data_IF_502927374478
#
_entry.id   IF_502927374478
#
_cell.length_a   1.000
_cell.length_b   1.000
_cell.length_c   1.000
_cell.angle_alpha   90.00
_cell.angle_beta   90.00
_cell.angle_gamma   90.00
#
_symmetry.space_group_name_H-M   'P 1'
#
loop_
_entity.id
_entity.type
_entity.pdbx_description
1 polymer ?
#
# COMPACT_ATOMS: atom_id res chain seq x y z
N UNK A 1 29.12 20.32 -80.66
CA UNK A 1 27.76 20.13 -81.25
C UNK A 1 27.69 19.26 -80.87
N UNK A 2 26.28 18.79 -80.18
CA UNK A 2 24.76 19.43 -80.89
C UNK A 2 24.12 17.95 -81.07
N UNK A 3 23.11 17.45 -81.50
CA UNK A 3 21.86 17.18 -80.01
C UNK A 3 20.61 16.72 -80.71
N UNK A 4 19.76 16.14 -79.90
CA UNK A 4 18.58 15.99 -79.98
C UNK A 4 18.12 14.57 -80.53
N UNK A 5 17.32 13.56 -80.54
CA UNK A 5 16.51 13.39 -80.05
C UNK A 5 15.09 12.11 -80.25
N UNK A 6 14.35 11.31 -79.71
CA UNK A 6 13.36 11.52 -78.27
C UNK A 6 12.02 10.56 -78.43
N UNK A 7 12.06 10.57 -76.66
CA UNK A 7 10.74 9.70 -75.95
C UNK A 7 10.30 8.86 -76.56
N UNK A 8 9.62 7.19 -75.73
CA UNK A 8 8.52 7.14 -75.22
C UNK A 8 8.99 5.92 -74.84
N UNK A 9 8.59 6.41 -72.91
CA UNK A 9 7.08 5.56 -72.45
C UNK A 9 6.61 4.65 -72.42
N UNK A 10 6.97 4.04 -71.04
CA UNK A 10 5.72 2.89 -70.66
C UNK A 10 6.68 3.11 -69.40
N UNK A 11 6.26 3.05 -68.02
CA UNK A 11 4.84 3.29 -67.29
C UNK A 11 4.55 1.89 -66.56
N UNK A 12 5.57 1.00 -65.92
CA UNK A 12 5.18 0.22 -64.55
C UNK A 12 5.00 1.16 -63.67
N UNK A 13 4.54 2.16 -62.91
CA UNK A 13 4.47 2.47 -61.80
C UNK A 13 3.88 1.22 -60.74
N UNK A 14 4.89 0.70 -59.86
CA UNK A 14 4.18 -0.44 -59.24
C UNK A 14 4.14 0.63 -58.13
N UNK A 15 2.39 0.63 -57.78
CA UNK A 15 1.53 1.25 -56.45
C UNK A 15 1.86 0.63 -55.81
N UNK A 16 3.03 0.60 -54.52
CA UNK A 16 3.20 -0.13 -53.20
C UNK A 16 2.59 0.87 -52.58
N UNK A 17 0.74 0.38 -52.13
CA UNK A 17 0.52 0.85 -51.50
C UNK A 17 0.92 1.05 -50.27
N UNK A 18 1.94 1.80 -49.65
CA UNK A 18 2.40 1.87 -48.62
C UNK A 18 1.42 1.96 -47.15
N UNK A 19 0.59 0.42 -46.98
CA UNK A 19 -0.28 0.57 -46.17
C UNK A 19 0.22 0.88 -44.54
N UNK A 20 -0.19 2.52 -44.55
CA UNK A 20 -0.15 2.89 -42.98
C UNK A 20 -0.94 2.02 -42.56
N UNK A 21 -0.77 0.88 -42.13
CA UNK A 21 -1.15 0.06 -40.88
C UNK A 21 -0.50 1.02 -39.41
N UNK A 22 -1.04 2.49 -39.39
CA UNK A 22 -1.20 2.66 -37.91
C UNK A 22 -1.90 1.44 -37.71
N UNK A 23 -0.64 0.62 -36.73
CA UNK A 23 -1.11 -0.33 -35.49
C UNK A 23 -1.70 1.13 -34.59
N UNK A 24 -2.87 1.69 -34.63
CA UNK A 24 -3.23 1.80 -33.72
C UNK A 24 -3.20 1.00 -32.83
N UNK A 25 -1.80 0.30 -31.91
CA UNK A 25 -2.09 0.14 -30.70
C UNK A 25 -3.05 0.98 -30.23
N UNK A 26 -4.49 0.49 -30.17
CA UNK A 26 -5.31 1.02 -29.25
C UNK A 26 -4.71 0.38 -27.87
N UNK A 27 -4.08 1.40 -27.31
CA UNK A 27 -3.66 0.86 -25.94
C UNK A 27 -4.82 1.06 -25.07
N UNK A 28 -5.61 0.06 -25.22
CA UNK A 28 -6.80 -0.31 -24.11
C UNK A 28 -6.67 0.66 -22.66
N UNK A 29 -6.92 1.07 -22.19
CA UNK A 29 -6.40 2.08 -20.94
C UNK A 29 -6.66 1.11 -19.78
N UNK A 30 -5.99 -0.01 -19.48
CA UNK A 30 -6.17 -1.17 -18.59
C UNK A 30 -6.59 -0.99 -17.87
N UNK A 31 -7.95 -0.94 -17.46
CA UNK A 31 -8.84 -0.60 -16.74
C UNK A 31 -8.76 -1.22 -15.25
N UNK A 32 -8.43 0.13 -14.13
CA UNK A 32 -8.23 -0.22 -12.75
C UNK A 32 -9.26 -1.10 -12.33
N UNK A 33 -9.74 -2.33 -11.99
CA UNK A 33 -10.66 -2.33 -11.43
C UNK A 33 -10.27 -2.76 -9.90
N UNK A 34 -11.98 -2.95 -8.39
CA UNK A 34 -11.88 -2.64 -7.43
C UNK A 34 -13.14 -3.78 -7.15
N UNK A 35 -12.75 -5.32 -6.74
CA UNK A 35 -13.63 -6.26 -6.53
C UNK A 35 -13.56 -6.14 -4.75
N UNK A 36 -14.77 -5.69 -4.22
CA UNK A 36 -14.67 -6.11 -2.78
C UNK A 36 -15.35 -7.49 -2.27
N UNK A 37 -14.95 -7.82 -1.01
CA UNK A 37 -15.28 -9.18 -0.89
C UNK A 37 -16.60 -9.39 -0.26
N UNK A 38 -17.47 -10.33 -0.12
CA UNK A 38 -18.12 -10.68 1.15
C UNK A 38 -17.46 -10.52 2.58
N UNK A 39 -18.01 -10.14 3.45
CA UNK A 39 -17.02 -10.20 4.90
C UNK A 39 -17.41 -11.42 5.63
N UNK A 40 -16.60 -12.26 5.91
CA UNK A 40 -16.25 -13.22 6.45
C UNK A 40 -16.08 -13.32 7.77
N UNK A 41 -16.65 -14.35 8.63
CA UNK A 41 -16.22 -14.81 10.05
C UNK A 41 -16.23 -15.73 10.57
N UNK A 42 -14.91 -16.50 11.49
CA UNK A 42 -14.69 -17.53 12.00
C UNK A 42 -14.79 -17.04 13.55
N UNK A 43 -14.72 -18.29 14.06
CA UNK A 43 -13.90 -18.67 15.74
C UNK A 43 -12.66 -18.65 15.45
N UNK A 44 -11.49 -17.75 16.13
CA UNK A 44 -10.87 -18.38 17.11
C UNK A 44 -10.31 -19.28 17.94
N UNK A 45 -9.21 -19.84 17.10
CA UNK A 45 -8.86 -21.03 18.05
C UNK A 45 -7.82 -20.68 19.20
N UNK A 46 -7.06 -19.20 18.97
CA UNK A 46 -6.29 -18.84 19.92
C UNK A 46 -6.26 -18.65 21.56
N UNK A 47 -5.76 -18.99 22.58
CA UNK A 47 -6.23 -19.01 23.92
C UNK A 47 -6.71 -18.36 24.11
N UNK A 48 -6.49 -17.14 24.08
CA UNK A 48 -6.83 -15.81 24.70
C UNK A 48 -7.91 -15.35 24.21
N UNK A 49 -8.95 -15.82 22.67
CA UNK A 49 -10.03 -15.23 22.09
C UNK A 49 -10.65 -16.76 21.89
N UNK A 50 -10.39 -17.78 22.62
CA UNK A 50 -11.07 -19.04 22.20
C UNK A 50 -12.30 -18.81 21.84
N UNK A 51 -13.07 -19.51 20.71
CA UNK A 51 -14.52 -19.01 20.58
C UNK A 51 -14.57 -18.09 20.30
N UNK A 52 -14.13 -16.78 20.34
CA UNK A 52 -14.35 -15.62 19.81
C UNK A 52 -14.63 -15.19 18.25
N UNK A 53 -15.49 -14.40 17.71
CA UNK A 53 -16.02 -13.50 16.39
C UNK A 53 -14.72 -13.11 15.89
N UNK A 54 -14.12 -13.48 15.02
CA UNK A 54 -13.16 -12.54 14.29
C UNK A 54 -13.60 -12.79 12.66
N UNK A 55 -13.82 -11.47 12.40
CA UNK A 55 -14.60 -10.56 11.08
C UNK A 55 -13.14 -10.01 10.14
N UNK A 56 -12.87 -10.83 9.10
CA UNK A 56 -12.05 -10.20 7.78
C UNK A 56 -13.20 -9.90 6.43
N UNK A 57 -12.56 -8.82 5.67
CA UNK A 57 -13.19 -8.38 4.39
C UNK A 57 -11.89 -7.77 3.95
N UNK A 58 -12.09 -8.14 2.48
CA UNK A 58 -10.85 -7.84 1.55
C UNK A 58 -11.06 -6.67 0.00
N UNK A 59 -10.85 -5.65 0.18
CA UNK A 59 -10.93 -5.08 -1.58
C UNK A 59 -9.69 -5.44 -2.45
N UNK A 60 -9.74 -6.00 -3.83
CA UNK A 60 -8.78 -6.24 -4.06
C UNK A 60 -8.63 -5.38 -5.52
N UNK A 61 -7.45 -4.79 -5.67
CA UNK A 61 -7.32 -4.46 -7.11
C UNK A 61 -6.41 -5.05 -8.12
N UNK A 62 -6.97 -4.94 -9.24
CA UNK A 62 -6.33 -5.26 -10.37
C UNK A 62 -5.93 -3.89 -11.11
N UNK A 63 -4.96 -3.83 -11.59
CA UNK A 63 -4.22 -2.45 -11.94
C UNK A 63 -3.30 -2.79 -13.35
N UNK A 64 -3.89 -3.47 -14.00
CA UNK A 64 -3.05 -4.61 -15.44
C UNK A 64 -2.06 -5.43 -14.76
N UNK A 65 -0.84 -5.23 -14.99
CA UNK A 65 0.27 -6.23 -14.58
C UNK A 65 0.09 -6.44 -12.90
N UNK A 66 -0.33 -5.52 -11.99
CA UNK A 66 -0.02 -5.66 -10.99
C UNK A 66 -1.83 -5.63 -9.90
N UNK A 67 -1.30 -6.66 -8.77
CA UNK A 67 -2.81 -6.79 -8.26
C UNK A 67 -2.43 -6.35 -6.90
N UNK A 68 -3.39 -5.70 -6.26
CA UNK A 68 -2.87 -5.21 -4.38
C UNK A 68 -3.74 -5.93 -3.66
N UNK A 69 -4.11 -6.51 -2.44
CA UNK A 69 -5.07 -6.79 -1.18
C UNK A 69 -4.90 -5.83 -0.47
N UNK A 70 -6.07 -4.72 -0.08
CA UNK A 70 -6.42 -4.30 1.11
C UNK A 70 -7.53 -4.90 1.89
N UNK A 71 -6.46 -5.43 3.32
CA UNK A 71 -8.09 -6.27 3.82
C UNK A 71 -8.43 -5.74 5.41
N UNK A 72 -9.29 -5.54 5.56
CA UNK A 72 -9.78 -5.53 7.35
C UNK A 72 -9.96 -6.57 7.78
N UNK A 73 -9.50 -6.96 9.22
CA UNK A 73 -9.72 -7.91 10.25
C UNK A 73 -9.66 -7.40 11.39
N UNK A 74 -10.75 -7.96 12.37
CA UNK A 74 -10.58 -7.66 13.62
C UNK A 74 -11.57 -8.52 14.59
N UNK A 75 -11.16 -8.95 16.29
CA UNK A 75 -11.74 -9.85 16.92
C UNK A 75 -13.04 -8.94 17.17
N UNK A 76 -14.74 -9.22 16.57
CA UNK A 76 -15.63 -8.34 17.21
C UNK A 76 -16.73 -9.10 17.70
N UNK A 77 -16.50 -10.25 18.44
CA UNK A 77 -16.81 -10.88 19.76
C UNK A 77 -17.64 -10.03 20.31
N UNK A 78 -19.09 -9.91 20.99
CA UNK A 78 -19.82 -9.14 22.20
C UNK A 78 -19.01 -8.87 23.41
N UNK A 79 -18.11 -9.58 23.58
CA UNK A 79 -16.93 -9.56 24.94
C UNK A 79 -16.10 -8.19 25.21
N UNK A 80 -16.18 -7.94 23.53
CA UNK A 80 -15.23 -6.51 23.64
C UNK A 80 -16.14 -5.52 23.24
N UNK A 81 -17.34 -5.46 23.39
CA UNK A 81 -18.46 -4.51 23.47
C UNK A 81 -18.42 -2.95 24.21
N UNK A 82 -18.34 -1.87 23.83
CA UNK A 82 -19.07 -1.35 22.82
C UNK A 82 -17.22 -1.13 21.02
N UNK A 83 -15.97 -1.90 21.47
CA UNK A 83 -15.22 -1.64 21.33
C UNK A 83 -14.78 -3.24 20.02
N UNK A 84 -13.84 -3.43 19.48
CA UNK A 84 -13.41 -4.39 18.92
C UNK A 84 -11.65 -4.70 19.05
N UNK A 85 -11.21 -5.90 18.67
CA UNK A 85 -10.31 -6.30 19.28
C UNK A 85 -8.99 -6.73 18.01
N UNK A 86 -7.79 -5.61 17.80
CA UNK A 86 -7.00 -5.68 16.26
C UNK A 86 -6.15 -6.94 16.75
N UNK A 87 -6.48 -8.22 17.10
CA UNK A 87 -5.27 -8.76 17.03
C UNK A 87 -3.87 -9.02 16.85
N UNK A 88 -3.92 -8.67 15.75
CA UNK A 88 -2.76 -8.61 15.17
C UNK A 88 -2.41 -7.07 14.12
N UNK A 89 -3.32 -6.49 13.94
CA UNK A 89 -3.79 -5.41 13.63
C UNK A 89 -4.80 -5.36 12.78
N UNK A 90 -5.65 -4.38 11.66
CA UNK A 90 -6.90 -4.06 11.46
C UNK A 90 -6.95 -3.54 10.40
N UNK A 91 -6.03 -2.72 9.26
CA UNK A 91 -5.53 -2.98 8.06
C UNK A 91 -4.31 -3.14 7.90
N UNK A 92 -4.73 -4.73 6.67
CA UNK A 92 -3.43 -5.39 6.43
C UNK A 92 -3.32 -5.55 4.71
N UNK A 93 -1.91 -5.97 3.78
CA UNK A 93 -1.79 -5.84 2.79
C UNK A 93 -1.28 -7.65 2.11
N UNK A 94 -2.33 -8.20 2.35
CA UNK A 94 -1.97 -9.41 1.68
C UNK A 94 -0.99 -9.73 0.55
N UNK A 95 -0.89 -8.76 -0.76
CA UNK A 95 -0.59 -8.54 -1.81
C UNK A 95 0.10 -7.45 -2.27
N UNK A 96 1.00 -7.60 -3.16
CA UNK A 96 1.37 -8.11 -3.89
C UNK A 96 2.45 -9.18 -3.30
N UNK A 97 2.66 -9.44 -2.24
CA UNK A 97 4.02 -9.89 -1.58
C UNK A 97 2.64 -10.34 0.11
N UNK A 98 3.59 -11.43 0.06
CA UNK A 98 2.99 -12.00 1.82
C UNK A 98 4.27 -11.58 2.35
N UNK A 99 5.30 -11.46 2.36
CA UNK A 99 6.06 -10.54 2.85
C UNK A 99 6.05 -8.96 2.76
N UNK A 100 6.98 -8.09 3.10
CA UNK A 100 6.56 -6.80 2.70
C UNK A 100 5.58 -6.10 3.46
N UNK A 101 4.83 -5.51 3.55
CA UNK A 101 3.91 -5.25 4.27
C UNK A 101 2.59 -5.80 4.62
N UNK A 102 2.64 -5.75 5.77
CA UNK A 102 1.80 -6.72 6.81
C UNK A 102 0.46 -7.42 6.61
N UNK A 103 0.57 -8.95 6.49
CA UNK A 103 -0.71 -9.20 5.88
C UNK A 103 -1.81 -8.89 6.72
N UNK A 104 -1.89 -8.66 8.31
CA UNK A 104 -3.09 -8.23 8.96
C UNK A 104 -3.15 -6.99 9.92
N UNK A 105 -1.94 -6.32 9.66
CA UNK A 105 -1.59 -5.08 10.13
C UNK A 105 -0.34 -4.30 9.69
N UNK A 106 -0.50 -3.59 8.51
CA UNK A 106 0.52 -3.05 8.14
C UNK A 106 0.45 -1.45 7.71
N UNK A 107 -1.10 -0.81 8.37
CA UNK A 107 -1.01 0.70 8.53
C UNK A 107 -2.04 0.33 9.68
N UNK A 108 -1.97 1.83 10.27
CA UNK A 108 -2.51 1.74 11.55
C UNK A 108 -2.46 3.44 11.73
N UNK A 109 -3.28 4.09 12.27
CA UNK A 109 -3.82 5.67 12.35
C UNK A 109 -3.93 5.91 13.87
N UNK A 110 -3.31 6.11 14.90
CA UNK A 110 -4.03 6.84 15.92
C UNK A 110 -3.73 8.60 16.33
N UNK A 111 -4.75 8.72 17.23
CA UNK A 111 -5.22 10.09 17.26
C UNK A 111 -4.83 9.98 19.05
N UNK A 112 -3.72 10.94 19.35
CA UNK A 112 -3.91 11.11 20.94
C UNK A 112 -2.99 9.76 21.50
N UNK A 113 -2.71 9.04 20.73
CA UNK A 113 -1.45 8.11 21.30
C UNK A 113 -2.64 6.78 21.15
N UNK A 114 -3.74 7.06 21.25
CA UNK A 114 -4.96 5.54 20.81
C UNK A 114 -5.08 5.82 19.43
N UNK A 115 -5.25 3.83 19.36
CA UNK A 115 -5.34 3.87 17.79
C UNK A 115 -6.67 3.20 17.68
N UNK A 116 -6.97 3.82 16.25
CA UNK A 116 -8.37 3.63 16.09
C UNK A 116 -8.73 2.58 15.93
N UNK A 117 -8.11 0.77 15.53
CA UNK A 117 -8.42 -0.15 15.41
C UNK A 117 -9.26 -0.64 15.96
N UNK A 118 -9.05 -0.01 17.77
CA UNK A 118 -10.04 -0.15 18.69
C UNK A 118 -11.50 0.50 18.51
N UNK A 119 -12.01 0.73 17.22
CA UNK A 119 -13.54 1.30 16.82
C UNK A 119 -13.84 0.26 15.81
N UNK A 120 -14.99 0.09 15.92
CA UNK A 120 -15.71 -1.36 15.22
C UNK A 120 -15.52 -0.30 13.72
N UNK A 121 -15.49 -0.58 12.60
CA UNK A 121 -14.90 -0.59 11.27
C UNK A 121 -16.64 0.03 10.51
N UNK A 122 -16.89 1.40 10.67
CA UNK A 122 -18.05 1.63 10.35
C UNK A 122 -18.40 1.43 9.05
N UNK A 123 -17.75 1.32 7.79
CA UNK A 123 -17.99 1.09 6.30
C UNK A 123 -16.71 0.30 5.70
N UNK A 124 -16.78 -0.25 4.61
CA UNK A 124 -15.90 -0.36 4.01
C UNK A 124 -16.66 -0.49 2.50
N UNK A 125 -16.33 0.44 1.75
CA UNK A 125 -17.05 0.52 0.09
C UNK A 125 -16.05 0.40 -0.82
N UNK A 126 -16.08 -0.08 -2.15
CA UNK A 126 -15.37 -0.12 -3.35
C UNK A 126 -16.48 1.39 -4.31
N UNK A 127 -15.59 2.36 -4.10
CA UNK A 127 -16.40 3.34 -4.61
C UNK A 127 -16.13 3.65 -5.84
N UNK A 128 -14.83 3.41 -6.52
CA UNK A 128 -14.93 3.53 -8.33
C UNK A 128 -13.48 2.29 -8.87
N UNK A 129 -14.36 2.32 -9.87
CA UNK A 129 -13.37 2.01 -10.83
C UNK A 129 -13.54 2.60 -12.54
N UNK A 130 -12.27 1.85 -13.03
CA UNK A 130 -12.35 2.35 -14.75
C UNK A 130 -11.31 3.29 -14.93
N UNK A 131 -11.41 4.29 -14.31
CA UNK A 131 -10.00 5.54 -14.45
C UNK A 131 -8.69 5.07 -14.09
N UNK A 132 -9.80 4.93 -12.31
CA UNK A 132 -8.94 4.71 -10.99
C UNK A 132 -10.10 3.49 -10.00
N UNK A 133 -9.03 2.87 -9.01
CA UNK A 133 -9.72 2.13 -8.30
C UNK A 133 -9.75 2.67 -7.05
N UNK A 134 -10.95 2.78 -6.28
CA UNK A 134 -10.49 3.90 -5.36
C UNK A 134 -12.03 2.09 -4.24
N UNK A 135 -11.06 2.39 -2.59
CA UNK A 135 -11.73 1.60 -1.73
C UNK A 135 -11.46 2.71 -0.48
N UNK A 136 -12.63 2.76 -0.17
CA UNK A 136 -12.91 3.79 1.33
C UNK A 136 -13.41 2.81 2.80
N UNK A 137 -12.22 3.08 3.84
CA UNK A 137 -12.76 2.61 5.23
C UNK A 137 -13.19 3.89 5.81
N UNK A 138 -13.84 3.64 6.51
CA UNK A 138 -14.38 4.42 7.31
C UNK A 138 -14.41 4.07 9.15
N UNK A 139 -14.04 4.83 10.10
CA UNK A 139 -14.57 5.11 11.58
C UNK A 139 -14.68 5.97 11.95
N UNK A 140 -15.86 5.80 13.03
CA UNK A 140 -16.42 6.87 13.68
C UNK A 140 -15.75 7.22 15.29
N UNK A 141 -14.68 7.26 15.31
CA UNK A 141 -14.19 7.26 16.70
C UNK A 141 -14.41 8.89 17.68
N UNK A 142 -14.21 8.45 18.42
CA UNK A 142 -14.93 9.29 19.30
C UNK A 142 -14.37 10.73 19.63
N UNK A 143 -12.82 11.07 18.71
CA UNK A 143 -12.34 12.31 18.95
C UNK A 143 -12.42 12.37 17.09
N UNK A 144 -12.74 11.81 16.36
CA UNK A 144 -12.53 12.24 14.16
C UNK A 144 -13.50 11.07 14.44
N UNK A 145 -14.01 11.62 13.06
CA UNK A 145 -14.28 10.67 11.66
C UNK A 145 -13.28 10.12 10.85
N UNK A 146 -12.62 9.14 11.01
CA UNK A 146 -11.40 9.08 9.95
C UNK A 146 -11.94 8.10 8.78
N UNK A 147 -11.41 9.05 7.73
CA UNK A 147 -11.95 8.15 6.36
C UNK A 147 -10.33 7.43 5.69
N UNK A 148 -9.70 6.33 5.39
CA UNK A 148 -8.76 5.97 4.81
C UNK A 148 -9.23 5.56 3.28
N UNK A 149 -9.03 6.08 2.22
CA UNK A 149 -8.91 5.67 0.86
C UNK A 149 -7.99 5.28 0.62
N UNK A 150 -8.04 3.83 -0.28
CA UNK A 150 -7.04 3.48 -0.90
C UNK A 150 -7.34 3.80 -2.61
N UNK A 151 -6.32 4.14 -3.40
CA UNK A 151 -6.40 4.55 -4.89
C UNK A 151 -5.66 3.52 -5.82
N UNK A 152 -6.07 2.83 -6.38
CA UNK A 152 -4.80 2.39 -7.29
C UNK A 152 -5.08 3.20 -8.99
N UNK A 153 -3.97 3.26 -9.50
CA UNK A 153 -4.66 3.55 -11.10
C UNK A 153 -3.99 2.53 -12.29
N UNK A 154 -4.64 2.49 -13.42
CA UNK A 154 -4.09 1.79 -14.57
C UNK A 154 -2.68 1.32 -14.63
N UNK A 155 -2.11 0.34 -14.78
CA UNK A 155 -0.74 0.29 -14.73
C UNK A 155 0.25 0.31 -13.86
N UNK A 156 -0.30 1.41 -12.73
CA UNK A 156 0.59 1.65 -11.76
C UNK A 156 1.07 0.52 -10.74
N UNK A 157 2.88 0.72 -10.39
CA UNK A 157 3.17 -0.20 -9.57
C UNK A 157 3.07 0.38 -7.90
N UNK A 158 2.28 1.13 -7.47
CA UNK A 158 2.00 1.77 -6.17
C UNK A 158 0.18 2.00 -5.98
N UNK A 159 0.22 1.46 -4.62
CA UNK A 159 -1.14 2.03 -4.33
C UNK A 159 -0.86 3.86 -3.63
N UNK A 160 -1.70 4.72 -3.94
CA UNK A 160 -1.80 5.77 -3.23
C UNK A 160 -2.83 5.49 -1.68
N UNK A 161 -2.19 6.27 -0.49
CA UNK A 161 -3.59 6.39 0.42
C UNK A 161 -3.56 7.89 1.01
N UNK A 162 -4.85 8.09 1.00
CA UNK A 162 -5.32 9.25 1.66
C UNK A 162 -5.73 8.66 2.97
N UNK A 163 -5.38 9.32 4.10
CA UNK A 163 -6.43 9.13 5.22
C UNK A 163 -6.65 11.02 5.64
N UNK A 164 -8.36 10.79 6.09
CA UNK A 164 -8.75 12.20 6.44
C UNK A 164 -8.93 11.88 7.69
N UNK A 165 -8.61 13.34 8.59
CA UNK A 165 -9.15 13.41 9.95
C UNK A 165 -10.43 14.38 10.27
N UNK A 166 -11.51 14.33 10.23
CA UNK A 166 -12.62 15.30 10.15
C UNK A 166 -13.32 15.26 11.80
N UNK A 167 -12.64 15.86 12.87
CA UNK A 167 -12.02 16.47 14.39
C UNK A 167 -13.73 16.68 14.96
N UNK A 168 -14.36 15.89 15.29
CA UNK A 168 -15.22 15.53 17.03
C UNK A 168 -14.73 16.76 18.03
N UNK A 169 -13.24 16.42 18.41
CA UNK A 169 -13.05 16.97 19.69
C UNK A 169 -11.55 17.17 19.75
N UNK A 170 -11.00 17.82 20.65
CA UNK A 170 -9.16 18.30 20.43
C UNK A 170 -8.65 17.17 20.63
N UNK A 171 -7.71 17.02 19.30
CA UNK A 171 -6.46 16.40 18.70
C UNK A 171 -5.20 16.92 19.49
N UNK A 172 -4.71 16.46 19.98
CA UNK A 172 -2.87 16.71 20.32
C UNK A 172 -1.91 15.70 19.45
N UNK A 173 -1.98 14.79 19.02
CA UNK A 173 -1.18 14.32 17.88
C UNK A 173 -1.74 13.31 16.97
N UNK A 174 -1.40 13.32 15.55
CA UNK A 174 -1.97 12.16 14.82
C UNK A 174 -0.75 11.66 14.61
N UNK A 175 -0.84 10.17 14.70
CA UNK A 175 0.21 9.56 14.08
C UNK A 175 -0.36 8.41 12.63
N UNK A 176 0.41 8.14 11.53
CA UNK A 176 0.20 6.96 10.97
C UNK A 176 1.58 5.80 11.22
N UNK A 177 1.75 5.01 11.61
CA UNK A 177 2.57 4.00 12.06
C UNK A 177 1.87 2.87 10.83
N UNK A 178 3.11 2.23 10.49
CA UNK A 178 3.60 1.25 9.57
C UNK A 178 4.31 -0.28 9.58
N UNK A 179 3.92 -1.09 9.03
CA UNK A 179 4.87 -2.22 9.58
C UNK A 179 5.04 -3.48 8.55
N UNK A 180 6.35 -3.43 7.82
CA UNK A 180 6.66 -4.50 6.73
C UNK A 180 7.87 -5.40 7.63
N UNK A 181 7.66 -6.52 6.75
CA UNK A 181 8.64 -7.70 7.02
C UNK A 181 9.98 -7.84 5.70
N UNK A 182 10.53 -6.79 5.52
CA UNK A 182 11.12 -6.51 4.07
C UNK A 182 11.73 -7.93 3.32
N UNK A 183 11.60 -7.86 1.94
CA UNK A 183 11.19 -9.28 1.88
C UNK A 183 11.41 -10.65 1.97
N UNK A 184 11.08 -10.78 3.37
CA UNK A 184 11.09 -12.14 4.24
C UNK A 184 10.48 -11.68 5.47
N UNK A 185 10.51 -13.37 5.83
CA UNK A 185 9.81 -13.43 7.32
C UNK A 185 10.94 -14.39 7.85
N UNK A 186 11.81 -13.32 8.34
CA UNK A 186 13.00 -14.22 9.14
C UNK A 186 12.77 -14.61 10.23
N UNK A 187 12.10 -14.79 11.68
CA UNK A 187 11.82 -15.45 12.27
C UNK A 187 10.86 -16.34 12.28
N UNK A 188 9.87 -16.51 11.35
CA UNK A 188 8.92 -17.94 11.20
C UNK A 188 9.27 -18.75 10.40
N UNK A 189 10.69 -18.44 9.73
CA UNK A 189 11.82 -19.69 8.92
C UNK A 189 12.80 -19.55 10.05
N UNK A 190 12.90 -19.28 11.25
CA UNK A 190 14.31 -19.30 11.41
C UNK A 190 15.72 -18.95 11.30
N UNK A 191 15.53 -18.26 9.94
CA UNK A 191 16.57 -17.77 9.46
C UNK A 191 17.19 -16.13 10.17
N UNK A 192 18.00 -15.62 9.80
CA UNK A 192 19.11 -14.10 10.46
C UNK A 192 19.06 -13.20 8.66
N UNK A 193 18.29 -12.52 8.95
CA UNK A 193 18.11 -11.72 7.96
C UNK A 193 19.32 -9.92 8.23
N UNK A 194 19.65 -9.19 7.11
CA UNK A 194 20.40 -7.92 7.24
C UNK A 194 19.41 -6.60 6.38
N UNK A 195 18.41 -6.45 8.17
CA UNK A 195 17.73 -5.53 6.72
C UNK A 195 18.10 -3.88 7.14
N UNK A 196 17.72 -3.45 5.99
CA UNK A 196 17.62 -1.90 5.92
C UNK A 196 16.63 -0.77 5.92
N UNK A 197 16.49 0.23 6.23
CA UNK A 197 15.63 1.41 5.62
C UNK A 197 16.70 2.36 5.24
N UNK A 198 16.31 2.62 3.69
CA UNK A 198 17.49 3.86 2.96
C UNK A 198 16.13 4.99 3.13
N UNK A 199 16.99 5.97 3.45
CA UNK A 199 15.84 7.41 3.58
C UNK A 199 17.08 8.52 3.12
N UNK A 200 16.35 9.48 2.52
CA UNK A 200 17.35 10.55 1.73
C UNK A 200 18.25 10.61 2.76
N UNK A 201 18.70 10.82 3.65
CA UNK A 201 19.67 11.37 4.81
C UNK A 201 20.64 10.17 5.43
N UNK A 202 19.81 8.91 5.05
CA UNK A 202 20.45 7.97 6.37
C UNK A 202 20.10 6.72 5.90
N UNK A 203 21.33 6.05 5.90
CA UNK A 203 20.61 4.07 6.22
C UNK A 203 20.61 3.60 7.35
N UNK A 204 19.36 3.26 8.21
CA UNK A 204 19.12 2.42 8.80
C UNK A 204 19.57 1.35 9.21
N UNK A 205 20.57 0.46 9.78
CA UNK A 205 20.35 -0.50 9.80
C UNK A 205 19.68 -1.79 10.99
N UNK A 206 19.81 -3.25 10.78
CA UNK A 206 19.11 -4.15 11.55
C UNK A 206 19.44 -3.56 12.84
N UNK A 207 18.61 -3.94 14.25
CA UNK A 207 18.93 -3.46 15.45
C UNK A 207 18.86 -1.72 16.19
N UNK A 208 18.65 -1.07 15.04
CA UNK A 208 18.58 0.72 14.83
C UNK A 208 17.63 1.31 15.15
N UNK A 209 17.66 2.02 15.72
CA UNK A 209 16.01 2.90 16.25
C UNK A 209 16.09 4.47 15.99
N UNK A 210 15.83 5.08 15.17
CA UNK A 210 16.24 6.57 15.20
C UNK A 210 14.74 7.38 15.06
N UNK A 211 14.64 8.81 15.00
CA UNK A 211 13.93 9.90 14.94
C UNK A 211 14.36 10.82 14.37
N UNK A 212 13.99 10.91 12.77
CA UNK A 212 14.72 11.81 12.40
C UNK A 212 13.60 13.33 11.48
N UNK A 213 13.67 14.17 11.03
CA UNK A 213 13.22 15.29 10.48
C UNK A 213 12.24 14.91 8.90
N UNK A 214 10.90 14.60 9.35
CA UNK A 214 10.55 13.80 8.65
C UNK A 214 10.27 14.89 6.90
N UNK A 215 10.49 16.18 7.30
CA UNK A 215 10.61 17.09 5.78
C UNK A 215 12.28 16.27 4.97
N UNK A 216 12.77 15.89 5.47
CA UNK A 216 13.91 15.49 4.65
C UNK A 216 13.97 14.01 4.64
N UNK A 217 13.40 13.19 5.32
CA UNK A 217 13.10 11.78 5.19
C UNK A 217 11.74 11.64 4.63
N UNK A 218 11.59 11.94 3.55
CA UNK A 218 9.89 11.78 2.60
C UNK A 218 9.35 11.08 2.22
N UNK A 219 10.79 10.03 1.61
CA UNK A 219 10.72 8.77 1.33
C UNK A 219 11.74 7.30 1.84
N UNK A 220 10.93 6.13 2.22
CA UNK A 220 11.50 4.91 2.94
C UNK A 220 11.66 3.67 1.80
N UNK A 221 12.59 3.58 1.23
CA UNK A 221 13.01 1.97 1.42
C UNK A 221 13.37 0.91 2.06
N UNK A 222 12.72 -0.12 1.83
CA UNK A 222 12.59 -1.04 3.55
C UNK A 222 13.28 -2.39 2.04
N UNK A 223 14.47 -2.91 2.75
CA UNK A 223 15.22 -4.29 2.28
C UNK A 223 15.83 -5.34 3.13
N UNK A 224 16.41 -6.25 2.40
CA UNK A 224 17.22 -6.72 3.17
C UNK A 224 18.13 -7.54 2.32
N UNK A 225 19.58 -7.50 2.91
CA UNK A 225 20.61 -7.62 2.25
C UNK A 225 21.08 -9.15 2.14
N UNK A 226 20.76 -9.97 2.65
CA UNK A 226 20.40 -11.43 2.90
C UNK A 226 19.52 -12.01 1.50
N UNK A 227 18.14 -11.35 2.08
CA UNK A 227 16.85 -12.04 1.48
C UNK A 227 16.45 -10.97 -0.32
N UNK A 228 17.78 -10.80 -0.98
CA UNK A 228 17.61 -10.15 -2.00
C UNK A 228 17.14 -11.03 -3.31
N UNK A 229 16.29 -10.20 -3.93
CA UNK A 229 15.83 -11.06 -5.16
C UNK A 229 16.68 -11.19 -6.51
N UNK A 230 17.48 -11.01 -6.41
CA UNK A 230 18.69 -10.42 -7.51
C UNK A 230 19.65 -11.75 -6.40
N UNK A 231 20.11 -12.30 -5.91
CA UNK A 231 19.93 -13.49 -5.60
C UNK A 231 19.13 -14.39 -5.49
N UNK A 232 18.10 -14.39 -5.57
CA UNK A 232 17.00 -15.68 -6.30
C UNK A 232 16.23 -16.10 -4.17
N UNK A 233 16.45 -15.37 -3.42
CA UNK A 233 16.18 -15.39 -2.50
C UNK A 233 14.84 -14.00 -1.93
N UNK A 234 13.90 -14.16 -1.29
CA UNK A 234 12.82 -13.57 -0.71
C UNK A 234 12.19 -13.13 -1.76
N UNK A 235 11.11 -12.26 -1.35
CA UNK A 235 10.19 -11.32 -2.29
C UNK A 235 10.84 -10.17 -2.80
N UNK A 236 11.63 -9.51 -2.23
CA UNK A 236 12.19 -7.91 -2.70
C UNK A 236 11.55 -7.19 -2.15
N UNK A 237 11.73 -5.43 -1.98
CA UNK A 237 11.44 -4.68 -1.33
C UNK A 237 10.61 -3.91 -1.26
N UNK A 238 10.21 -3.03 -0.48
CA UNK A 238 9.22 -2.24 -1.15
C UNK A 238 9.62 -0.77 0.06
N UNK A 239 8.53 0.06 -0.10
CA UNK A 239 8.97 1.15 -0.48
C UNK A 239 7.42 2.14 0.50
N UNK A 240 7.89 3.32 1.28
CA UNK A 240 6.70 4.37 1.28
C UNK A 240 7.38 5.89 0.85
N UNK A 241 6.26 5.90 0.26
CA UNK A 241 6.42 7.82 0.18
C UNK A 241 5.10 8.16 0.91
N UNK A 242 5.82 10.05 1.81
CA UNK A 242 4.31 10.44 2.32
C UNK A 242 4.68 11.94 2.01
N UNK A 243 3.48 13.13 2.27
CA UNK A 243 3.59 14.15 2.24
C UNK A 243 3.92 14.87 2.78
N UNK A 244 4.74 15.40 3.02
CA UNK A 244 5.65 15.85 4.39
C UNK A 244 5.32 17.33 4.63
N UNK A 245 4.78 18.09 4.38
CA UNK A 245 4.05 19.22 4.63
C UNK A 245 3.72 19.74 6.27
N UNK A 246 2.52 18.52 6.55
CA UNK A 246 2.32 18.33 7.41
C UNK A 246 2.51 17.15 8.82
N UNK A 247 3.93 16.91 8.08
CA UNK A 247 4.65 15.62 8.86
C UNK A 247 6.05 16.15 9.94
N UNK A 248 5.89 16.25 10.66
CA UNK A 248 6.96 16.81 12.10
C UNK A 248 8.29 15.98 12.14
N UNK A 249 8.06 14.60 12.12
CA UNK A 249 9.46 13.56 11.97
C UNK A 249 8.65 12.27 12.11
N UNK A 250 9.81 11.40 11.57
CA UNK A 250 9.39 9.76 11.34
C UNK A 250 10.43 9.31 12.39
N UNK A 251 9.81 8.13 13.14
CA UNK A 251 10.34 7.41 13.99
C UNK A 251 10.47 5.73 13.09
N UNK A 252 11.76 5.64 12.91
CA UNK A 252 12.45 4.53 12.29
C UNK A 252 12.55 3.17 13.37
N UNK A 253 12.12 1.70 13.21
CA UNK A 253 12.58 0.98 13.82
C UNK A 253 12.78 -0.33 13.23
N UNK A 254 14.51 -0.62 12.72
CA UNK A 254 15.07 -1.32 11.68
C UNK A 254 14.60 -3.04 12.54
N UNK A 255 13.29 -3.41 13.31
CA UNK A 255 13.81 -4.84 13.70
C UNK A 255 14.18 -5.56 13.21
N UNK A 256 14.64 -7.15 13.39
CA UNK A 256 14.86 -8.19 13.01
C UNK A 256 14.02 -8.78 12.46
N UNK A 257 12.85 -8.58 12.80
CA UNK A 257 11.96 -10.12 12.12
C UNK A 257 10.66 -8.77 11.57
N UNK A 258 10.28 -7.68 12.55
CA UNK A 258 9.32 -6.64 11.92
C UNK A 258 10.13 -5.47 11.93
N UNK A 259 9.79 -4.60 10.78
CA UNK A 259 10.14 -3.23 10.92
C UNK A 259 8.77 -2.07 10.59
N UNK A 260 9.19 -1.35 11.87
CA UNK A 260 7.89 -0.03 12.01
C UNK A 260 8.76 1.06 11.85
N UNK A 261 7.51 1.96 11.33
CA UNK A 261 7.59 3.20 10.54
C UNK A 261 6.66 4.00 11.26
N UNK A 262 6.93 4.79 11.94
CA UNK A 262 5.69 5.94 12.39
C UNK A 262 6.06 7.65 11.68
N UNK A 263 5.04 7.95 11.20
CA UNK A 263 5.14 9.24 10.71
C UNK A 263 4.08 10.10 12.36
N UNK A 264 4.61 11.19 12.51
CA UNK A 264 4.27 11.98 13.26
C UNK A 264 3.60 13.09 12.29
N UNK A 265 2.19 13.08 12.51
CA UNK A 265 1.99 14.43 11.49
C UNK A 265 1.49 15.69 12.96
N UNK A 266 1.21 17.27 12.58
CA UNK A 266 0.58 18.17 13.14
C UNK A 266 -0.95 17.73 13.36
N UNK A 267 -1.23 18.42 14.84
CA UNK A 267 -2.50 18.08 15.39
C UNK A 267 -3.23 18.67 14.50
N UNK A 268 -3.22 19.72 13.42
CA UNK A 268 -4.09 20.65 12.43
C UNK A 268 -4.10 19.57 11.00
N UNK A 269 -3.36 18.77 10.61
CA UNK A 269 -3.31 18.04 9.44
C UNK A 269 -4.52 17.70 9.40
N UNK A 270 -5.08 17.52 7.99
CA UNK A 270 -6.52 17.27 7.55
C UNK A 270 -6.76 15.88 6.30
#
# INVERSE_FOLDING_TARGET
MQLIGAHRHISHLMLLALVTTMMHVMASAQRAELVLSPARTRKLTSEQHRGHVFMERAGTFTLGRYRYIVRYCACVDKAHAPYVAPLEGYIGMPEPSRANWYHSGFLFIRINGKDIGTTPLSSMLAVESGKRAMLDMTWHHKLADVRVRFVGLPNDDKMLVEITVERKAKITSIEVFARCYPSFFTAWYKRTGARRILTPTSLIKQGERVTLPAKQNWWLVYYDEVFDVARGEGDGPCAMLFIPEDAIDITLNCGSYAVDTTVRFRPTAR
#
